data_IF_576947170952
#
_entry.id   IF_576947170952
#
_cell.length_a   1.000
_cell.length_b   1.000
_cell.length_c   1.000
_cell.angle_alpha   90.00
_cell.angle_beta   90.00
_cell.angle_gamma   90.00
#
_symmetry.space_group_name_H-M   'P 1'
#
loop_
_entity.id
_entity.type
_entity.pdbx_description
1 polymer ?
#
# COMPACT_ATOMS: atom_id res chain seq x y z
N UNK A 1 -49.35 28.71 -18.27
CA UNK A 1 -48.37 28.55 -18.84
C UNK A 1 -46.84 28.67 -19.13
N UNK A 2 -46.13 27.91 -19.13
CA UNK A 2 -45.78 27.21 -18.02
C UNK A 2 -44.44 27.42 -17.55
N UNK A 3 -44.57 27.71 -16.15
CA UNK A 3 -42.84 28.16 -15.63
C UNK A 3 -42.07 26.86 -15.06
N UNK A 4 -42.13 25.77 -15.72
CA UNK A 4 -41.68 24.16 -15.45
C UNK A 4 -40.21 24.32 -16.64
N UNK A 5 -39.50 24.55 -17.62
CA UNK A 5 -39.03 24.35 -18.48
C UNK A 5 -37.36 25.06 -18.43
N UNK A 6 -37.42 26.02 -17.48
CA UNK A 6 -36.65 27.05 -17.25
C UNK A 6 -35.57 26.56 -15.87
N UNK A 7 -36.58 25.76 -14.92
CA UNK A 7 -35.41 24.98 -13.52
C UNK A 7 -34.92 23.82 -13.90
N UNK A 8 -35.32 23.11 -14.63
CA UNK A 8 -34.75 21.99 -15.12
C UNK A 8 -33.27 21.95 -15.93
N UNK A 9 -32.93 23.08 -17.15
CA UNK A 9 -32.04 23.51 -17.77
C UNK A 9 -31.04 24.28 -16.52
N UNK A 10 -31.58 25.03 -15.35
CA UNK A 10 -30.50 25.53 -14.48
C UNK A 10 -29.89 24.10 -13.55
N UNK A 11 -30.48 23.54 -13.21
CA UNK A 11 -30.29 22.00 -12.56
C UNK A 11 -29.05 21.25 -13.36
N UNK A 12 -29.50 21.18 -14.86
CA UNK A 12 -28.59 19.89 -15.45
C UNK A 12 -27.41 20.86 -15.43
N UNK A 13 -27.02 22.47 -15.75
CA UNK A 13 -25.79 23.05 -15.64
C UNK A 13 -24.57 22.55 -14.63
N UNK A 14 -25.78 23.14 -13.03
CA UNK A 14 -25.27 22.39 -11.72
C UNK A 14 -25.07 21.28 -11.69
N UNK A 15 -25.97 20.13 -12.32
CA UNK A 15 -24.98 18.97 -12.00
C UNK A 15 -23.80 18.64 -13.42
N UNK A 16 -23.95 19.43 -14.50
CA UNK A 16 -22.75 19.30 -15.35
C UNK A 16 -21.47 19.99 -14.87
N UNK A 17 -21.14 20.74 -13.78
CA UNK A 17 -20.39 21.12 -13.41
C UNK A 17 -19.91 20.88 -11.83
N UNK A 18 -20.55 19.93 -11.51
CA UNK A 18 -19.98 19.02 -10.23
C UNK A 18 -19.67 17.23 -10.92
N UNK A 19 -20.00 17.01 -11.87
CA UNK A 19 -19.57 15.73 -12.19
C UNK A 19 -18.48 16.08 -13.24
N UNK A 20 -18.09 17.12 -13.83
CA UNK A 20 -16.49 17.46 -14.41
C UNK A 20 -15.65 17.81 -12.93
N UNK A 21 -16.09 18.36 -11.80
CA UNK A 21 -15.26 18.14 -10.81
C UNK A 21 -14.81 17.37 -10.09
N UNK A 22 -15.93 16.05 -9.99
CA UNK A 22 -16.25 15.10 -9.53
C UNK A 22 -15.57 13.98 -10.09
N UNK A 23 -15.23 14.34 -11.52
CA UNK A 23 -14.66 12.68 -12.26
C UNK A 23 -13.02 12.57 -12.35
N UNK A 24 -12.50 13.88 -11.42
CA UNK A 24 -10.57 13.69 -11.27
C UNK A 24 -10.31 12.62 -10.08
N UNK A 25 -11.80 12.50 -9.26
CA UNK A 25 -11.07 12.09 -7.92
C UNK A 25 -11.66 10.59 -7.23
N UNK A 26 -12.83 10.62 -8.19
CA UNK A 26 -13.09 9.30 -7.45
C UNK A 26 -12.79 7.75 -7.34
N UNK A 27 -12.35 7.06 -6.59
CA UNK A 27 -11.55 6.00 -6.34
C UNK A 27 -12.49 4.76 -6.56
N UNK A 28 -12.96 4.69 -7.73
CA UNK A 28 -13.91 3.22 -8.55
C UNK A 28 -13.14 2.37 -8.71
N UNK A 29 -12.67 1.57 -7.93
CA UNK A 29 -11.62 0.87 -7.93
C UNK A 29 -10.36 0.57 -8.79
N UNK A 30 -10.23 1.99 -9.97
CA UNK A 30 -9.63 1.61 -10.95
C UNK A 30 -8.03 3.16 -10.48
N UNK A 31 -8.02 3.76 -9.85
CA UNK A 31 -6.70 4.49 -9.07
C UNK A 31 -6.37 3.96 -7.84
N UNK A 32 -4.75 4.01 -7.87
CA UNK A 32 -3.82 4.33 -6.38
C UNK A 32 -3.28 5.28 -6.05
N UNK A 33 -3.35 5.72 -5.54
CA UNK A 33 -2.27 6.74 -4.61
C UNK A 33 -0.87 5.80 -4.00
N UNK A 34 0.35 6.67 -4.76
CA UNK A 34 1.61 6.04 -4.51
C UNK A 34 2.05 7.15 -4.00
N UNK A 35 2.68 7.37 -2.28
CA UNK A 35 3.75 8.31 -1.72
C UNK A 35 5.35 7.50 -1.77
N UNK A 36 6.20 8.74 -2.38
CA UNK A 36 6.98 8.43 -2.76
C UNK A 36 8.33 7.90 -1.85
N UNK A 37 8.24 8.66 -0.69
CA UNK A 37 9.48 8.16 0.30
C UNK A 37 10.57 9.06 -0.05
N UNK A 38 11.51 8.47 0.00
CA UNK A 38 13.33 9.25 -0.15
C UNK A 38 13.04 9.23 -2.00
N UNK A 39 13.61 10.43 -2.41
CA UNK A 39 14.01 10.72 -3.84
C UNK A 39 15.72 10.56 -3.74
N UNK A 40 16.06 10.68 -5.17
CA UNK A 40 17.06 10.92 -5.61
C UNK A 40 17.84 12.40 -5.25
N UNK A 41 19.05 11.97 -4.30
CA UNK A 41 19.41 12.79 -3.51
C UNK A 41 19.37 13.01 -2.19
N UNK A 42 18.53 11.61 -1.28
CA UNK A 42 18.44 11.41 -0.57
C UNK A 42 17.73 12.59 0.63
N UNK A 43 16.77 12.93 0.03
CA UNK A 43 15.73 13.80 0.39
C UNK A 43 13.94 13.27 0.34
N UNK A 44 13.57 13.28 1.82
CA UNK A 44 12.73 12.08 2.16
C UNK A 44 11.48 13.43 1.35
N UNK A 45 10.60 13.09 0.98
CA UNK A 45 9.56 13.75 -0.10
C UNK A 45 7.46 13.50 0.58
N UNK A 46 6.60 15.23 -0.02
CA UNK A 46 5.78 15.41 0.40
C UNK A 46 4.96 14.28 -0.74
N UNK A 47 5.31 14.12 -1.82
CA UNK A 47 4.97 14.03 -3.31
C UNK A 47 4.53 12.66 -3.30
N UNK A 48 3.03 13.03 -3.98
CA UNK A 48 2.26 11.58 -3.95
C UNK A 48 2.10 10.97 -5.73
N UNK A 49 2.11 10.38 -6.14
CA UNK A 49 1.13 10.53 -7.36
C UNK A 49 -0.26 9.44 -7.43
N UNK A 50 -0.77 9.82 -8.19
CA UNK A 50 -2.36 8.99 -8.50
C UNK A 50 -2.00 8.04 -9.75
N UNK A 51 -2.45 6.97 -9.58
CA UNK A 51 -2.05 6.02 -10.66
C UNK A 51 -3.53 5.73 -11.07
N UNK A 52 -3.34 5.26 -12.58
CA UNK A 52 -5.15 5.28 -13.32
C UNK A 52 -4.52 3.45 -13.73
N UNK A 53 -5.49 2.71 -13.11
CA UNK A 53 -5.66 1.44 -13.39
C UNK A 53 -6.05 1.29 -15.09
N UNK A 54 -6.90 1.35 -15.35
CA UNK A 54 -7.58 1.63 -16.81
C UNK A 54 -6.30 1.83 -17.90
N UNK A 55 -5.86 2.99 -17.88
CA UNK A 55 -5.40 3.53 -18.60
C UNK A 55 -3.59 3.17 -18.05
N UNK A 56 -2.87 2.65 -17.09
CA UNK A 56 -2.00 2.67 -16.73
C UNK A 56 -1.04 3.83 -16.52
N UNK A 57 -1.73 5.18 -16.39
CA UNK A 57 -0.60 6.47 -16.62
C UNK A 57 -0.74 6.82 -15.15
N UNK A 58 0.13 7.28 -14.89
CA UNK A 58 0.52 8.03 -13.31
C UNK A 58 0.73 9.45 -13.33
N UNK A 59 0.09 10.42 -12.56
CA UNK A 59 0.38 11.79 -12.62
C UNK A 59 1.18 12.19 -11.08
N UNK A 60 1.20 13.74 -10.96
CA UNK A 60 1.44 13.96 -9.21
C UNK A 60 0.42 15.42 -9.00
N UNK A 61 0.13 15.66 -10.28
CA UNK A 61 -0.60 17.15 -10.64
C UNK A 61 -1.91 16.72 -10.35
N UNK A 62 -2.85 17.69 -9.63
CA UNK A 62 -3.48 17.61 -8.76
C UNK A 62 -3.91 16.53 -7.67
N UNK A 63 -2.89 16.33 -6.89
CA UNK A 63 -2.65 14.86 -6.02
C UNK A 63 -2.27 15.87 -4.90
N UNK A 64 -3.00 15.97 -3.43
CA UNK A 64 -2.53 16.30 -2.46
C UNK A 64 -1.51 15.39 -1.86
N UNK A 65 -0.32 16.64 -1.62
CA UNK A 65 0.83 15.89 -0.70
C UNK A 65 0.27 15.48 0.35
N UNK A 66 1.91 15.00 1.03
CA UNK A 66 1.48 14.60 2.84
C UNK A 66 1.66 16.05 3.15
N UNK A 67 1.19 15.81 4.40
CA UNK A 67 1.43 17.40 5.38
C UNK A 67 2.62 17.45 6.00
N UNK A 68 3.89 16.57 5.73
CA UNK A 68 4.74 16.70 6.49
C UNK A 68 5.91 15.37 5.53
N UNK A 69 6.75 15.58 5.33
CA UNK A 69 7.69 14.60 4.08
C UNK A 69 7.82 13.18 4.58
N UNK A 70 7.67 12.86 4.24
CA UNK A 70 7.43 11.16 4.66
C UNK A 70 8.42 9.99 4.63
N UNK A 71 9.51 8.96 4.68
CA UNK A 71 9.42 7.50 4.28
C UNK A 71 9.18 6.85 5.02
N UNK A 72 9.68 5.53 4.99
CA UNK A 72 9.40 4.04 5.34
C UNK A 72 8.09 4.14 6.01
N UNK A 73 6.85 5.00 5.35
CA UNK A 73 5.49 4.61 5.63
C UNK A 73 5.03 3.65 5.08
N UNK A 74 3.42 3.35 5.64
CA UNK A 74 2.74 2.11 5.35
C UNK A 74 1.46 2.93 5.13
N UNK A 75 -0.04 2.38 4.39
CA UNK A 75 -0.85 2.46 4.09
C UNK A 75 -1.85 1.54 3.27
N UNK A 76 -3.00 1.94 4.48
CA UNK A 76 -4.43 1.09 3.73
C UNK A 76 -5.67 2.18 3.42
N UNK A 77 -6.25 1.48 2.97
CA UNK A 77 -7.44 2.45 2.27
C UNK A 77 -8.69 1.51 2.06
N UNK A 78 -9.40 2.21 1.91
CA UNK A 78 -11.00 1.94 1.31
C UNK A 78 -11.51 2.56 -0.27
N UNK A 79 -12.63 2.25 0.17
CA UNK A 79 -13.30 2.68 -1.45
C UNK A 79 -13.37 3.96 -1.58
N UNK A 80 -13.49 5.12 -0.15
CA UNK A 80 -13.46 6.60 -0.23
C UNK A 80 -12.30 7.35 0.22
N UNK A 81 -11.05 6.71 1.15
CA UNK A 81 -9.82 7.15 1.35
C UNK A 81 -9.08 6.19 1.64
N UNK A 82 -7.77 6.58 1.47
CA UNK A 82 -6.64 5.87 2.01
C UNK A 82 -6.23 6.71 3.24
N UNK A 83 -5.22 6.01 3.95
CA UNK A 83 -4.68 6.17 5.28
C UNK A 83 -2.54 6.34 5.20
N UNK A 84 -2.17 7.20 5.40
CA UNK A 84 -1.18 6.93 5.05
C UNK A 84 -0.39 7.22 6.32
N UNK A 85 0.06 6.29 6.88
CA UNK A 85 1.16 6.27 7.81
C UNK A 85 2.53 7.03 7.15
N UNK A 86 3.13 8.25 8.17
CA UNK A 86 4.42 9.13 7.57
C UNK A 86 5.51 8.33 7.35
N UNK A 87 5.72 7.45 8.40
CA UNK A 87 6.86 6.99 9.33
C UNK A 87 8.19 7.50 9.52
N UNK A 88 8.90 7.76 8.74
CA UNK A 88 9.78 8.98 9.68
C UNK A 88 9.68 10.64 9.12
N UNK A 89 10.08 11.19 9.59
CA UNK A 89 10.58 12.89 9.67
C UNK A 89 11.14 13.53 10.56
N UNK A 90 12.31 13.29 10.83
CA UNK A 90 13.02 12.91 10.26
C UNK A 90 13.28 11.95 11.38
N UNK A 91 12.67 11.61 12.02
CA UNK A 91 12.62 10.56 13.21
C UNK A 91 11.13 10.06 13.04
N UNK A 92 11.03 8.40 14.04
CA UNK A 92 9.23 8.17 13.27
C UNK A 92 9.04 8.72 13.69
N UNK A 93 7.71 8.69 13.62
CA UNK A 93 6.46 9.88 13.95
C UNK A 93 5.62 8.94 14.35
N UNK A 94 4.17 9.42 14.86
CA UNK A 94 2.52 8.34 14.84
C UNK A 94 2.08 9.45 14.08
N UNK A 95 2.06 10.32 13.25
CA UNK A 95 1.41 11.21 12.21
C UNK A 95 0.79 10.06 11.30
N UNK A 96 -0.43 10.29 10.99
CA UNK A 96 -1.53 9.69 9.85
C UNK A 96 -2.05 10.63 9.01
N UNK A 97 -1.86 10.69 7.20
CA UNK A 97 -2.76 11.42 6.78
C UNK A 97 -3.70 10.64 6.10
N UNK A 98 -4.79 11.01 5.98
CA UNK A 98 -6.40 10.41 5.67
C UNK A 98 -6.08 11.45 4.31
N UNK A 99 -6.35 10.41 3.27
CA UNK A 99 -6.17 11.31 1.75
C UNK A 99 -8.19 10.65 1.18
N UNK A 100 -8.54 12.03 1.01
CA UNK A 100 -10.12 11.49 0.12
C UNK A 100 -9.96 11.33 -1.16
N UNK A 101 -10.79 10.30 -1.89
CA UNK A 101 -10.45 10.07 -3.16
C UNK A 101 -11.04 11.00 -3.90
N UNK A 102 -12.56 11.49 -3.22
CA UNK A 102 -13.37 12.09 -4.01
C UNK A 102 -12.86 13.51 -4.30
N UNK A 103 -12.50 13.98 -3.62
CA UNK A 103 -11.55 15.38 -3.23
C UNK A 103 -10.25 15.76 -3.32
N UNK A 104 -9.52 14.62 -3.81
CA UNK A 104 -8.08 14.53 -4.06
C UNK A 104 -7.24 15.09 -2.53
N UNK A 105 -8.02 15.67 -1.48
CA UNK A 105 -7.25 16.44 -0.22
C UNK A 105 -6.86 15.33 0.19
N UNK A 106 -6.18 15.96 1.39
CA UNK A 106 -4.77 15.01 2.53
C UNK A 106 -4.84 15.58 3.85
N UNK A 107 -4.75 15.53 4.47
CA UNK A 107 -5.09 16.18 5.71
C UNK A 107 -4.52 15.17 7.13
N UNK A 108 -4.03 15.81 7.84
CA UNK A 108 -3.33 14.78 9.22
C UNK A 108 -4.49 15.32 10.69
N UNK A 109 -5.14 16.49 10.40
CA UNK A 109 -6.07 16.79 11.11
C UNK A 109 -7.25 15.88 11.65
N UNK A 110 -7.59 15.35 12.75
CA UNK A 110 -8.95 14.81 12.88
C UNK A 110 -8.38 13.38 12.49
N UNK A 111 -7.17 12.79 12.33
CA UNK A 111 -6.82 11.77 11.90
C UNK A 111 -6.00 10.69 13.30
N UNK A 112 -6.35 9.60 13.57
CA UNK A 112 -5.64 9.15 15.10
C UNK A 112 -4.60 8.83 14.59
N UNK A 113 -3.86 8.87 15.15
CA UNK A 113 -2.46 8.56 14.83
C UNK A 113 -2.01 7.29 15.37
N UNK A 114 -0.81 6.77 15.35
CA UNK A 114 -0.18 5.77 15.65
C UNK A 114 -0.08 5.66 17.51
N UNK A 115 -0.36 4.39 17.81
CA UNK A 115 0.06 4.39 19.36
C UNK A 115 1.34 4.27 19.93
N UNK A 116 2.43 4.20 18.90
CA UNK A 116 4.02 4.65 18.89
C UNK A 116 4.33 4.98 17.42
N UNK A 117 5.65 5.85 18.17
CA UNK A 117 6.42 5.82 16.88
C UNK A 117 6.89 5.28 16.19
N UNK A 118 6.76 5.19 14.35
CA UNK A 118 7.52 4.32 13.93
C UNK A 118 7.50 4.50 12.48
N UNK A 119 8.64 3.65 11.92
CA UNK A 119 8.95 3.43 10.37
C UNK A 119 9.18 1.99 10.21
N UNK A 120 8.77 1.93 8.98
CA UNK A 120 8.87 0.78 8.44
C UNK A 120 8.10 -0.66 8.09
N UNK A 121 7.27 -0.06 8.67
CA UNK A 121 5.95 -0.89 8.98
C UNK A 121 5.12 -1.17 7.84
N UNK A 122 4.13 -1.90 7.77
CA UNK A 122 3.25 -2.82 7.08
C UNK A 122 1.69 -2.74 7.02
N UNK A 123 0.61 -2.21 6.20
CA UNK A 123 -0.45 -2.12 6.41
C UNK A 123 -1.32 -3.20 5.43
N UNK A 124 -2.88 -3.12 6.04
CA UNK A 124 -3.46 -4.56 5.23
C UNK A 124 -5.02 -3.82 5.73
N UNK A 125 -5.83 -4.19 5.01
CA UNK A 125 -7.21 -3.71 5.56
C UNK A 125 -8.29 -4.10 4.87
N UNK A 126 -9.71 -3.88 5.04
CA UNK A 126 -10.73 -4.07 4.33
C UNK A 126 -11.81 -2.91 4.15
N UNK A 127 -13.49 -2.54 3.64
CA UNK A 127 -13.96 -1.77 3.64
C UNK A 127 -13.68 -0.87 5.35
N UNK A 128 -14.07 -1.04 6.31
CA UNK A 128 -14.23 -1.28 7.50
C UNK A 128 -12.85 -0.02 8.44
N UNK A 129 -11.80 -1.11 8.52
CA UNK A 129 -10.70 -1.07 9.14
C UNK A 129 -9.59 -1.09 8.14
N UNK A 130 -8.05 -0.22 8.75
CA UNK A 130 -6.87 -0.82 8.08
C UNK A 130 -6.29 -1.34 9.52
N UNK A 131 -5.36 -2.59 9.81
CA UNK A 131 -4.24 -2.99 10.46
C UNK A 131 -2.75 -2.21 9.93
N UNK A 132 -2.28 -1.87 10.84
CA UNK A 132 -1.34 -0.90 10.81
C UNK A 132 -0.09 -1.91 11.90
N UNK A 133 0.89 -2.73 11.22
CA UNK A 133 2.11 -3.01 11.77
C UNK A 133 3.03 -1.76 11.93
N UNK A 134 3.39 -1.50 13.31
CA UNK A 134 4.02 -0.49 13.18
C UNK A 134 5.64 -0.39 12.79
N UNK A 135 6.59 -1.46 12.60
CA UNK A 135 7.58 -1.50 12.36
C UNK A 135 8.69 -1.06 13.27
N UNK A 136 9.61 -0.15 13.09
CA UNK A 136 10.85 0.42 14.12
C UNK A 136 10.49 1.57 14.64
N UNK A 137 10.94 1.80 16.30
CA UNK A 137 11.23 3.24 16.24
C UNK A 137 12.63 2.93 16.93
N UNK A 138 12.56 2.76 18.23
CA UNK A 138 13.88 2.35 18.93
C UNK A 138 14.40 0.96 18.79
N UNK A 139 13.66 0.30 18.08
CA UNK A 139 14.08 -1.16 17.65
C UNK A 139 12.64 -1.74 17.00
N UNK A 140 12.90 -2.98 16.73
CA UNK A 140 11.52 -3.89 15.65
C UNK A 140 9.96 -3.98 17.18
N UNK A 141 9.33 -3.96 16.64
CA UNK A 141 7.96 -3.95 16.92
C UNK A 141 7.25 -5.08 16.62
N UNK A 142 6.37 -5.65 17.54
CA UNK A 142 5.40 -6.23 17.51
C UNK A 142 3.86 -5.96 17.50
N UNK A 143 3.98 -4.47 17.73
CA UNK A 143 2.67 -4.37 18.34
C UNK A 143 1.92 -3.86 16.54
N UNK A 144 0.41 -3.71 16.58
CA UNK A 144 -0.35 -3.49 15.82
C UNK A 144 -1.46 -2.34 16.21
N UNK A 145 -1.33 -1.36 15.14
CA UNK A 145 -2.75 -0.72 15.74
C UNK A 145 -4.08 -1.06 14.40
N UNK A 146 -5.01 -0.96 15.10
CA UNK A 146 -6.73 -0.99 14.68
C UNK A 146 -6.58 0.55 13.71
N UNK A 147 -6.92 1.15 12.86
CA UNK A 147 -7.82 2.15 12.33
C UNK A 147 -8.58 1.88 11.20
N UNK A 148 -9.99 2.51 12.06
CA UNK A 148 -11.10 2.62 12.20
C UNK A 148 -11.76 3.32 11.02
N UNK A 149 -12.07 3.62 9.82
CA UNK A 149 -12.09 4.46 8.74
C UNK A 149 -13.32 5.51 8.78
N UNK A 150 -14.59 4.98 9.58
CA UNK A 150 -15.49 5.48 9.75
C UNK A 150 -15.31 6.65 10.77
N UNK A 151 -15.30 6.16 11.95
CA UNK A 151 -14.38 7.38 13.11
C UNK A 151 -13.17 8.04 13.12
N UNK A 152 -12.11 7.75 12.01
CA UNK A 152 -11.06 8.05 12.09
C UNK A 152 -10.18 7.95 13.05
N UNK A 153 -10.67 7.06 13.63
CA UNK A 153 -9.74 6.89 15.02
C UNK A 153 -8.45 5.55 14.82
N UNK A 154 -8.05 5.47 15.79
CA UNK A 154 -6.85 4.44 15.93
C UNK A 154 -6.47 3.91 17.45
N UNK A 155 -6.24 2.37 17.51
CA UNK A 155 -6.20 2.40 18.56
C UNK A 155 -4.97 0.95 18.46
N UNK A 156 -4.23 0.27 19.64
CA UNK A 156 -3.91 -0.91 19.60
C UNK A 156 -4.27 -1.82 20.49
N UNK A 157 -5.21 -1.65 21.71
CA UNK A 157 -6.06 -2.03 22.31
C UNK A 157 -6.90 -3.57 21.40
N UNK A 158 -7.21 -4.41 22.29
CA UNK A 158 -7.83 -5.46 21.57
C UNK A 158 -7.46 -5.70 20.28
N UNK A 159 -6.01 -5.41 19.86
CA UNK A 159 -5.32 -6.24 18.47
C UNK A 159 -4.37 -6.67 18.65
N UNK A 160 -4.22 -8.19 18.15
CA UNK A 160 -3.23 -8.97 18.44
C UNK A 160 -1.73 -8.54 17.88
N UNK A 161 -1.65 -8.24 18.63
CA UNK A 161 0.24 -8.51 17.97
C UNK A 161 0.73 -9.07 16.91
N UNK A 162 2.15 -8.90 16.09
CA UNK A 162 2.34 -10.14 15.16
C UNK A 162 2.93 -11.07 16.56
N UNK A 163 3.66 -12.07 15.87
CA UNK A 163 4.10 -13.21 16.53
C UNK A 163 5.22 -13.11 17.10
N UNK A 164 6.32 -12.28 16.22
CA UNK A 164 7.67 -11.60 16.48
C UNK A 164 8.10 -9.98 16.23
N UNK A 165 8.41 -9.35 16.87
CA UNK A 165 8.84 -7.93 16.70
C UNK A 165 9.59 -7.44 15.50
N UNK A 166 9.16 -7.05 14.24
CA UNK A 166 9.94 -7.10 12.97
C UNK A 166 9.61 -5.52 12.58
N UNK A 167 10.44 -5.16 11.25
CA UNK A 167 10.60 -3.99 10.71
C UNK A 167 10.69 -4.49 9.33
N UNK A 168 10.51 -3.20 8.26
CA UNK A 168 10.73 -3.57 6.94
C UNK A 168 9.23 -4.71 6.05
N UNK A 169 8.71 -4.85 6.91
CA UNK A 169 7.68 -5.92 6.67
C UNK A 169 6.65 -5.19 5.29
N UNK A 170 6.23 -6.26 4.61
CA UNK A 170 4.92 -6.41 3.62
C UNK A 170 3.69 -6.71 3.89
N UNK A 171 2.16 -6.29 3.65
CA UNK A 171 1.02 -6.62 3.91
C UNK A 171 0.04 -6.75 2.93
N UNK A 172 -0.89 -7.40 2.57
CA UNK A 172 -1.86 -7.28 1.87
C UNK A 172 -2.96 -8.03 2.15
N UNK A 173 -4.18 -7.93 1.88
CA UNK A 173 -5.25 -8.37 2.44
C UNK A 173 -6.74 -8.20 1.54
N UNK A 174 -7.65 -9.36 1.72
CA UNK A 174 -9.01 -9.36 1.37
C UNK A 174 -10.48 -8.65 2.42
N UNK A 175 -11.01 -9.20 2.14
CA UNK A 175 -12.50 -8.67 3.15
C UNK A 175 -12.44 -9.08 4.53
N UNK A 176 -11.53 -10.31 4.48
CA UNK A 176 -11.80 -10.89 6.23
C UNK A 176 -10.51 -10.92 6.20
N UNK A 177 -9.22 -10.94 5.94
CA UNK A 177 -8.14 -11.60 6.15
C UNK A 177 -6.89 -10.63 5.91
N UNK A 178 -5.80 -9.92 6.61
CA UNK A 178 -4.18 -9.41 5.98
C UNK A 178 -3.43 -10.57 6.41
N UNK A 179 -2.49 -10.57 5.55
CA UNK A 179 -1.39 -11.37 5.21
C UNK A 179 -0.10 -10.65 5.57
N UNK A 180 0.32 -10.59 6.45
CA UNK A 180 1.71 -9.43 7.01
C UNK A 180 2.97 -10.76 6.73
N UNK A 181 3.96 -10.55 5.80
CA UNK A 181 5.51 -10.94 5.91
C UNK A 181 6.31 -10.28 7.03
N UNK A 182 6.85 -10.75 7.87
CA UNK A 182 7.30 -10.40 8.74
C UNK A 182 8.44 -9.54 8.98
N UNK A 183 9.54 -9.78 7.35
CA UNK A 183 10.73 -8.93 7.00
C UNK A 183 11.76 -9.21 7.98
N UNK A 184 12.06 -7.85 8.46
CA UNK A 184 13.83 -8.53 9.62
C UNK A 184 13.27 -8.18 11.26
N UNK A 185 14.30 -9.06 11.66
CA UNK A 185 13.92 -9.37 13.05
C UNK A 185 15.38 -10.43 13.37
N UNK A 186 15.81 -9.78 14.65
CA UNK A 186 16.73 -10.52 15.38
C UNK A 186 18.36 -10.55 14.44
N UNK A 187 18.69 -9.31 13.58
CA UNK A 187 19.90 -9.77 12.98
C UNK A 187 19.09 -10.32 11.59
N UNK A 188 18.02 -11.19 10.85
CA UNK A 188 18.14 -11.87 10.01
C UNK A 188 16.48 -11.33 9.59
N UNK A 189 16.63 -11.51 7.91
CA UNK A 189 15.34 -12.07 7.47
C UNK A 189 14.45 -12.78 7.61
N UNK A 190 13.19 -12.77 7.52
CA UNK A 190 12.08 -13.67 8.33
C UNK A 190 11.48 -14.32 6.87
N UNK A 191 11.00 -15.59 6.78
CA UNK A 191 10.45 -16.51 5.87
C UNK A 191 8.62 -15.82 6.47
N UNK A 192 8.50 -16.18 7.65
CA UNK A 192 7.15 -16.43 8.28
C UNK A 192 6.11 -15.50 7.91
N UNK A 193 5.15 -15.55 8.41
CA UNK A 193 3.73 -14.72 7.70
C UNK A 193 2.71 -15.06 8.80
N UNK A 194 2.42 -13.31 9.14
CA UNK A 194 1.20 -13.81 9.98
C UNK A 194 -0.22 -13.85 9.33
N UNK A 195 -1.46 -14.08 9.77
CA UNK A 195 -2.38 -13.95 9.23
C UNK A 195 -3.30 -13.17 10.00
N UNK A 196 -3.48 -12.21 9.67
CA UNK A 196 -4.99 -11.29 10.71
C UNK A 196 -6.34 -11.19 10.47
N UNK A 197 -7.51 -11.81 10.98
CA UNK A 197 -8.63 -12.27 10.92
C UNK A 197 -9.45 -10.80 11.75
N UNK A 198 -9.72 -9.80 10.55
CA UNK A 198 -10.10 -8.40 10.73
C UNK A 198 -11.46 -8.85 11.82
N UNK A 199 -12.18 -9.37 11.37
CA UNK A 199 -13.82 -9.96 12.72
C UNK A 199 -13.09 -10.03 14.14
N UNK A 200 -12.84 -11.08 14.15
CA UNK A 200 -11.91 -11.30 15.48
C UNK A 200 -10.98 -10.54 16.46
N UNK A 201 -10.30 -9.40 15.14
CA UNK A 201 -9.05 -8.92 15.67
C UNK A 201 -7.65 -10.07 15.94
N UNK A 202 -8.25 -11.44 15.86
CA UNK A 202 -6.91 -12.04 16.11
C UNK A 202 -6.18 -12.36 14.90
N UNK A 203 -4.44 -12.86 15.24
CA UNK A 203 -3.29 -13.17 14.60
C UNK A 203 -3.09 -14.73 14.80
N UNK A 204 -2.32 -15.25 13.92
CA UNK A 204 -1.81 -16.16 13.89
C UNK A 204 -0.76 -16.10 12.91
N UNK A 205 0.52 -17.19 13.26
CA UNK A 205 1.04 -17.65 12.45
C UNK A 205 0.84 -18.92 11.95
N UNK A 206 0.25 -19.65 12.59
CA UNK A 206 -0.04 -21.34 12.06
C UNK A 206 -0.77 -21.21 11.46
N UNK A 207 -0.31 -22.31 10.72
CA UNK A 207 -1.87 -22.75 8.97
C UNK A 207 -1.19 -21.50 8.37
N UNK A 208 -0.29 -20.78 8.19
CA UNK A 208 0.04 -19.55 7.10
C UNK A 208 1.11 -20.22 6.22
N UNK A 209 1.51 -20.14 5.37
CA UNK A 209 2.38 -20.62 4.60
C UNK A 209 3.53 -19.49 4.71
N UNK A 210 4.42 -20.17 4.59
CA UNK A 210 5.66 -18.87 4.70
C UNK A 210 6.20 -18.54 3.39
N UNK A 211 6.76 -17.25 2.93
CA UNK A 211 7.57 -17.37 2.14
C UNK A 211 8.55 -17.85 1.35
N UNK A 212 8.65 -18.38 -0.01
CA UNK A 212 10.05 -19.01 -0.38
C UNK A 212 11.22 -19.17 0.37
N UNK A 213 11.60 -17.65 0.58
CA UNK A 213 12.86 -17.28 1.42
C UNK A 213 12.77 -16.25 2.14
N UNK A 214 13.90 -16.25 3.16
CA UNK A 214 13.72 -14.71 3.95
C UNK A 214 13.70 -13.51 3.25
N UNK A 215 13.44 -12.44 3.75
CA UNK A 215 13.08 -11.18 3.07
C UNK A 215 12.50 -10.09 4.16
N UNK A 216 13.05 -8.76 3.10
CA UNK A 216 12.44 -7.72 4.00
C UNK A 216 12.46 -6.20 2.66
N UNK A 217 12.01 -5.15 3.48
CA UNK A 217 11.88 -4.15 2.42
C UNK A 217 10.89 -4.40 1.00
N UNK A 218 10.11 -5.72 0.86
CA UNK A 218 9.39 -6.03 0.16
C UNK A 218 7.85 -5.36 -0.23
N UNK A 219 7.34 -5.64 -1.14
CA UNK A 219 5.77 -4.50 -1.43
C UNK A 219 4.88 -6.02 -1.94
N UNK A 220 3.43 -5.82 -1.48
CA UNK A 220 2.75 -6.59 -1.69
C UNK A 220 1.20 -5.51 -2.19
N UNK A 221 0.77 -6.14 -3.16
CA UNK A 221 -0.42 -6.00 -3.21
C UNK A 221 -1.48 -7.39 -3.74
N UNK A 222 -3.07 -7.26 -3.60
CA UNK A 222 -4.29 -8.31 -3.36
C UNK A 222 -5.78 -7.74 -4.34
N UNK A 223 -6.07 -9.13 -4.66
CA UNK A 223 -7.10 -8.98 -4.91
C UNK A 223 -7.95 -9.27 -4.13
N UNK A 224 -9.43 -10.44 -4.37
CA UNK A 224 -10.55 -10.69 -3.25
C UNK A 224 -9.49 -12.30 -3.03
N UNK A 225 -9.01 -12.60 -3.62
CA UNK A 225 -8.89 -14.29 -4.03
C UNK A 225 -7.13 -14.55 -3.48
N UNK A 226 -6.44 -13.74 -3.75
CA UNK A 226 -4.68 -14.14 -3.75
C UNK A 226 -3.79 -12.52 -3.58
N UNK A 227 -3.13 -12.73 -3.08
CA UNK A 227 -2.07 -12.00 -2.55
C UNK A 227 -0.89 -12.26 -3.73
N UNK A 228 -0.01 -10.64 -3.95
CA UNK A 228 1.35 -11.08 -4.46
C UNK A 228 2.37 -10.53 -3.54
N UNK A 229 3.28 -11.18 -2.94
CA UNK A 229 4.70 -10.53 -2.31
C UNK A 229 5.43 -10.69 -3.13
N UNK A 230 6.13 -8.86 -3.05
CA UNK A 230 7.75 -8.57 -3.78
C UNK A 230 8.43 -8.71 -2.71
N UNK A 231 9.56 -9.68 -3.02
CA UNK A 231 10.45 -10.17 -2.02
C UNK A 231 11.38 -8.91 -1.20
N UNK A 232 11.56 -8.19 -2.08
CA UNK A 232 12.68 -7.48 -2.04
C UNK A 232 13.94 -7.75 -1.33
N UNK A 233 14.70 -8.46 -0.21
CA UNK A 233 16.14 -8.43 -0.01
C UNK A 233 16.28 -9.50 0.70
N UNK A 234 17.09 -10.58 0.38
CA UNK A 234 17.28 -11.65 1.27
C UNK A 234 18.52 -11.43 1.94
N UNK A 235 18.44 -12.10 2.78
CA UNK A 235 19.99 -12.63 3.50
C UNK A 235 20.81 -13.86 3.03
N UNK A 236 22.26 -13.42 2.74
CA UNK A 236 22.90 -12.43 3.18
C UNK A 236 23.51 -11.25 2.42
N UNK A 237 22.02 -10.16 2.39
CA UNK A 237 22.22 -8.99 1.47
C UNK A 237 22.12 -9.39 -0.14
N UNK A 238 21.24 -9.96 -0.62
CA UNK A 238 20.88 -10.42 -2.32
C UNK A 238 19.82 -9.36 -2.30
N UNK A 239 19.64 -8.24 -3.52
CA UNK A 239 18.06 -7.79 -3.65
C UNK A 239 17.79 -8.98 -4.75
N UNK A 240 16.17 -8.69 -4.50
CA UNK A 240 15.44 -10.30 -5.16
C UNK A 240 14.48 -9.66 -6.34
N UNK A 241 13.93 -10.37 -7.45
CA UNK A 241 13.17 -9.93 -8.29
C UNK A 241 11.94 -11.03 -8.27
N UNK A 242 12.55 -11.93 -6.80
CA UNK A 242 11.26 -12.92 -6.41
C UNK A 242 9.84 -11.99 -6.29
N UNK A 243 8.63 -12.75 -6.63
CA UNK A 243 7.52 -12.71 -5.77
C UNK A 243 7.17 -13.99 -5.91
N UNK A 244 6.01 -14.24 -4.65
CA UNK A 244 5.16 -15.14 -4.31
C UNK A 244 3.95 -14.71 -4.40
N UNK A 245 2.97 -15.26 -4.97
CA UNK A 245 1.20 -15.61 -4.92
C UNK A 245 1.29 -16.16 -3.35
N UNK A 246 0.15 -15.78 -2.75
CA UNK A 246 -0.58 -16.28 -1.41
C UNK A 246 -2.07 -16.71 -2.19
N UNK A 247 -2.63 -17.91 -1.74
CA UNK A 247 -3.86 -17.92 -1.86
C UNK A 247 -4.72 -17.65 -0.61
N UNK A 248 -5.81 -16.88 -0.53
CA UNK A 248 -6.38 -16.66 0.76
C UNK A 248 -7.71 -17.85 1.01
N UNK A 249 -7.70 -18.88 0.36
CA UNK A 249 -8.87 -19.42 0.98
C UNK A 249 -7.95 -20.79 1.56
N UNK A 250 -7.13 -20.99 0.60
CA UNK A 250 -6.18 -22.26 1.29
C UNK A 250 -5.05 -21.96 1.97
N UNK A 251 -4.68 -20.64 2.32
CA UNK A 251 -3.64 -20.50 3.07
C UNK A 251 -2.14 -20.61 2.54
N UNK A 252 -1.79 -21.18 1.46
CA UNK A 252 -1.18 -21.54 0.40
C UNK A 252 -0.15 -20.70 -0.31
N UNK A 253 1.40 -20.39 -0.58
CA UNK A 253 1.90 -19.83 -0.96
C UNK A 253 2.78 -20.57 -2.01
N UNK A 254 3.27 -20.08 -3.04
CA UNK A 254 4.52 -20.24 -4.20
C UNK A 254 4.91 -19.56 -4.83
N UNK A 255 6.50 -19.89 -5.20
CA UNK A 255 7.20 -18.78 -6.32
C UNK A 255 7.02 -19.73 -7.83
N UNK A 256 6.34 -20.48 -8.08
CA UNK A 256 6.56 -21.16 -8.86
C UNK A 256 5.18 -20.88 -10.24
N UNK A 257 5.01 -20.01 -10.92
CA UNK A 257 4.28 -20.04 -11.96
C UNK A 257 3.84 -18.36 -11.94
N UNK A 258 4.85 -17.64 -10.98
CA UNK A 258 4.22 -16.19 -10.39
C UNK A 258 5.74 -15.42 -11.56
N UNK A 259 5.09 -14.61 -12.44
CA UNK A 259 6.03 -13.76 -12.78
C UNK A 259 7.37 -12.96 -11.67
N UNK A 260 8.69 -13.11 -12.06
CA UNK A 260 9.77 -12.27 -11.21
C UNK A 260 9.15 -10.99 -11.38
N UNK A 261 9.65 -10.02 -10.89
CA UNK A 261 10.13 -8.51 -11.10
C UNK A 261 11.15 -8.32 -12.48
N UNK A 262 10.78 -7.33 -12.78
CA UNK A 262 11.73 -7.21 -14.35
C UNK A 262 13.34 -6.54 -13.46
N UNK A 263 13.44 -6.68 -12.49
CA UNK A 263 15.11 -6.23 -12.23
C UNK A 263 14.91 -6.66 -10.14
N UNK A 264 15.63 -7.11 -9.96
CA UNK A 264 16.49 -7.28 -8.42
C UNK A 264 15.75 -5.77 -7.92
N UNK A 265 14.42 -5.72 -6.50
CA UNK A 265 14.96 -4.62 -6.25
C UNK A 265 14.47 -4.86 -4.41
N UNK A 266 14.44 -3.22 -4.10
CA UNK A 266 13.89 -3.48 -2.22
C UNK A 266 13.30 -1.88 -1.95
N UNK A 267 12.70 -1.91 -0.80
CA UNK A 267 11.69 -0.72 -0.76
C UNK A 267 10.75 -0.03 -1.46
N UNK A 268 10.62 -0.96 -2.71
CA UNK A 268 8.94 -0.75 -3.27
C UNK A 268 8.02 -0.83 -2.47
N UNK A 269 6.97 -0.29 -3.08
CA UNK A 269 5.52 -0.03 -2.21
C UNK A 269 4.42 -0.40 -3.67
N UNK A 270 3.44 -0.97 -3.21
CA UNK A 270 2.27 -1.66 -4.04
C UNK A 270 1.01 -1.38 -3.87
N UNK A 271 0.24 -1.60 -4.92
CA UNK A 271 -1.41 -0.76 -4.83
C UNK A 271 -2.03 -1.35 -5.99
N UNK A 272 -3.49 -2.05 -6.12
CA UNK A 272 -3.86 -3.09 -6.56
C UNK A 272 -5.52 -2.84 -7.05
N UNK A 273 -6.18 -3.28 -7.81
CA UNK A 273 -7.87 -3.55 -7.92
C UNK A 273 -7.96 -5.01 -8.16
N UNK A 274 -9.24 -5.32 -8.48
CA UNK A 274 -9.47 -6.75 -8.36
C UNK A 274 -8.40 -7.14 -10.17
N UNK A 275 -8.54 -6.85 -10.78
CA UNK A 275 -7.54 -7.50 -12.25
C UNK A 275 -5.84 -7.25 -11.84
N UNK A 276 -5.37 -6.67 -11.27
CA UNK A 276 -4.09 -5.99 -11.34
C UNK A 276 -3.40 -5.35 -9.90
N UNK A 277 -2.15 -5.66 -9.62
CA UNK A 277 -1.12 -5.31 -8.90
C UNK A 277 -0.27 -3.80 -9.68
N UNK A 278 0.26 -3.06 -8.94
CA UNK A 278 0.94 -2.06 -9.78
C UNK A 278 2.30 -1.85 -8.59
N UNK A 279 3.11 -2.45 -8.77
CA UNK A 279 4.16 -2.35 -7.81
C UNK A 279 5.71 -1.86 -8.49
N UNK A 280 5.75 0.07 -7.68
CA UNK A 280 7.45 0.53 -7.78
C UNK A 280 7.94 -0.31 -7.04
N UNK A 281 9.10 -0.46 -8.09
CA UNK A 281 10.36 -1.13 -7.36
C UNK A 281 11.11 -0.48 -6.53
N UNK A 282 11.39 1.24 -6.55
CA UNK A 282 12.24 1.38 -5.31
C UNK A 282 13.35 1.75 -5.63
N UNK A 283 14.23 1.10 -4.87
CA UNK A 283 15.98 0.75 -5.49
C UNK A 283 15.59 -0.45 -6.23
N UNK A 284 16.59 -0.26 -7.78
CA UNK A 284 16.64 -1.62 -7.94
C UNK A 284 18.14 -1.47 -8.47
N UNK A 285 18.99 -2.70 -8.67
CA UNK A 285 20.02 -3.21 -9.50
C UNK A 285 19.39 -3.55 -10.75
N UNK A 286 20.08 -2.45 -11.74
CA UNK A 286 21.22 -3.08 -12.58
C UNK A 286 23.16 -2.07 -12.09
N UNK A 287 23.75 -2.48 -13.27
CA UNK A 287 24.96 -3.27 -12.17
C UNK A 287 25.98 -2.18 -11.59
N UNK A 288 25.63 -0.64 -11.41
CA UNK A 288 26.23 0.03 -11.04
C UNK A 288 25.76 1.47 -9.46
N UNK A 289 26.06 0.60 -8.63
CA UNK A 289 25.69 1.71 -7.40
C UNK A 289 23.95 1.11 -7.23
N UNK A 290 23.02 0.79 -7.17
CA UNK A 290 21.75 0.18 -6.91
C UNK A 290 21.02 1.80 -6.76
N UNK A 291 20.41 2.16 -7.88
CA UNK A 291 19.78 3.81 -7.87
C UNK A 291 18.54 3.25 -7.25
N UNK A 292 17.84 4.69 -7.07
CA UNK A 292 16.42 5.18 -7.54
C UNK A 292 15.79 4.57 -8.37
N UNK A 293 14.82 4.45 -8.61
CA UNK A 293 14.17 3.95 -10.15
C UNK A 293 12.48 4.51 -9.89
N UNK A 294 12.49 5.15 -11.28
CA UNK A 294 10.91 5.18 -11.07
C UNK A 294 9.84 4.50 -11.90
N UNK A 295 10.65 3.19 -12.46
CA UNK A 295 10.31 2.31 -13.05
C UNK A 295 8.64 1.34 -11.66
N UNK A 296 7.49 1.31 -12.51
CA UNK A 296 6.90 0.49 -12.16
C UNK A 296 6.07 -0.80 -13.43
N UNK A 297 5.91 -2.01 -12.56
CA UNK A 297 5.47 -2.95 -12.87
C UNK A 297 4.29 -3.35 -12.79
N UNK A 298 3.33 -3.11 -13.94
CA UNK A 298 1.76 -4.29 -13.71
C UNK A 298 1.37 -5.59 -14.21
N UNK A 299 1.26 -6.24 -12.49
CA UNK A 299 1.28 -7.49 -12.64
C UNK A 299 -0.44 -8.12 -12.92
N UNK A 300 -0.60 -9.04 -13.78
CA UNK A 300 -1.50 -9.35 -13.81
C UNK A 300 -2.39 -10.62 -13.47
N UNK A 301 -3.62 -10.77 -12.22
CA UNK A 301 -3.79 -11.70 -11.34
C UNK A 301 -4.33 -12.91 -11.89
N UNK A 302 -4.79 -13.11 -12.67
CA UNK A 302 -5.20 -13.86 -13.83
C UNK A 302 -4.08 -14.64 -14.20
N UNK A 303 -3.52 -14.34 -15.07
CA UNK A 303 -2.32 -15.02 -15.75
C UNK A 303 -1.08 -15.25 -14.99
N UNK A 304 -1.38 -14.36 -13.75
CA UNK A 304 0.30 -14.45 -13.09
C UNK A 304 1.72 -13.59 -14.00
N UNK A 305 1.24 -12.67 -14.80
CA UNK A 305 2.10 -12.15 -15.64
C UNK A 305 2.49 -10.84 -14.57
N UNK A 306 4.01 -10.50 -15.35
CA UNK A 306 4.64 -9.11 -14.84
C UNK A 306 4.54 -8.42 -16.59
N UNK A 307 4.56 -7.09 -16.22
CA UNK A 307 5.38 -6.13 -17.47
C UNK A 307 5.37 -4.44 -16.57
N UNK A 308 6.56 -4.27 -16.96
CA UNK A 308 7.03 -2.93 -16.89
C UNK A 308 6.90 -2.31 -18.57
N UNK A 309 6.90 -2.41 -19.51
CA UNK A 309 6.05 -1.99 -20.60
C UNK A 309 4.48 -1.28 -20.79
N UNK A 310 4.67 -0.19 -21.28
CA UNK A 310 3.08 0.35 -21.51
C UNK A 310 2.31 1.09 -19.54
N UNK A 311 3.94 0.85 -18.90
CA UNK A 311 3.17 0.78 -17.47
C UNK A 311 3.49 2.55 -16.39
N UNK A 312 2.29 3.25 -16.42
CA UNK A 312 3.01 5.04 -16.19
C UNK A 312 4.02 4.67 -15.06
N UNK A 313 5.34 5.37 -14.90
CA UNK A 313 6.00 5.79 -14.04
C UNK A 313 6.29 6.47 -13.23
N UNK A 314 6.49 6.19 -12.27
CA UNK A 314 6.76 7.93 -10.84
C UNK A 314 7.40 8.96 -11.62
N UNK A 315 6.71 10.15 -10.73
CA UNK A 315 7.18 11.25 -11.11
C UNK A 315 8.74 11.51 -11.12
N UNK A 316 8.75 11.08 -9.58
CA UNK A 316 10.69 11.07 -10.01
C UNK A 316 11.05 9.55 -8.94
N UNK A 317 11.98 9.46 -8.91
CA UNK A 317 13.02 8.20 -8.71
C UNK A 317 12.88 8.52 -7.06
N UNK A 318 12.50 7.00 -6.37
CA UNK A 318 11.90 7.04 -5.30
C UNK A 318 12.44 5.85 -4.68
N UNK A 319 12.23 5.84 -3.22
CA UNK A 319 12.45 4.30 -2.54
C UNK A 319 11.55 4.51 -1.30
N UNK A 320 11.02 3.59 -0.45
CA UNK A 320 10.35 3.66 0.71
C UNK A 320 9.42 4.14 1.57
N UNK A 321 8.02 4.19 -0.45
CA UNK A 321 7.14 5.12 -0.05
C UNK A 321 6.28 4.06 0.83
N UNK A 322 5.17 4.50 0.31
CA UNK A 322 3.60 4.02 0.99
C UNK A 322 2.69 3.86 -0.53
N UNK A 323 1.55 2.91 -0.41
CA UNK A 323 0.68 2.78 -1.10
C UNK A 323 -0.82 2.40 -0.83
N UNK A 324 -1.84 3.17 -1.52
CA UNK A 324 -2.82 2.46 -1.14
C UNK A 324 -4.04 2.38 -2.20
N UNK A 325 -4.66 1.76 -2.33
CA UNK A 325 -5.73 1.79 -3.44
C UNK A 325 -7.02 1.21 -2.77
N UNK A 326 -8.05 1.12 -3.08
CA UNK A 326 -9.56 0.65 -3.36
C UNK A 326 -9.24 -0.72 -3.81
N UNK A 327 -8.62 -2.22 -3.40
CA UNK A 327 -8.76 -3.12 -3.68
C UNK A 327 -10.36 -3.55 -3.52
N UNK A 328 -11.06 -3.58 -4.56
CA UNK A 328 -12.44 -3.59 -4.42
C UNK A 328 -12.73 -4.87 -4.15
N UNK A 329 -13.07 -5.49 -2.93
CA UNK A 329 -13.74 -6.39 -2.17
C UNK A 329 -15.04 -6.39 -2.59
N UNK A 330 -15.44 -6.32 -3.53
CA UNK A 330 -16.62 -6.78 -4.39
C UNK A 330 -17.27 -8.01 -3.76
N UNK A 331 -17.93 -7.99 -2.51
CA UNK A 331 -18.72 -9.00 -2.03
C UNK A 331 -19.92 -8.80 -3.31
N UNK A 332 -19.75 -9.43 -4.71
CA UNK A 332 -21.73 -9.86 -4.70
C UNK A 332 -22.06 -11.24 -4.18
#
# INVERSE_FOLDING_TARGET
MPLISTRGAASARGFGLFAAAAGCCLNDGNKGIFALGYLTGCSSSKIRNKYTYATCTSTATGVAQSSCNSVQGSAAGNNTRGIFAIGKNPGPVTTRNKYTYATCLSTASGVGGASAASGGGSAAGNNTRGIFALGCASGSSAVRNKYTYSSCTSTACGVASASAATQACSAAGNSTRGIFNLGYFAGGTQKSRNKYTYATCTSTASGVACASQGNYGGAASSNSTRAIFALGCGYPCGLLDIRNKYTFSSCTSTASGVATASAKNRYGSAAGNSTRGIFALGLAQPPTCGGYVTTREKYTYSSCTSTASGVGAASCASRSGAAASWATCVNT
#
